data_IF_066338812990
#
_entry.id   IF_066338812990
#
_cell.length_a   1.000
_cell.length_b   1.000
_cell.length_c   1.000
_cell.angle_alpha   90.00
_cell.angle_beta   90.00
_cell.angle_gamma   90.00
#
_symmetry.space_group_name_H-M   'P 1'
#
loop_
_entity.id
_entity.type
_entity.pdbx_description
1 polymer ?
#
# COMPACT_ATOMS: atom_id res chain seq x y z
N UNK A 1 -13.93 3.41 -8.40
CA UNK A 1 -14.76 3.28 -7.11
C UNK A 1 -15.08 1.67 -7.27
N UNK A 2 -15.41 1.18 -7.60
CA UNK A 2 -15.65 -0.66 -7.28
C UNK A 2 -14.29 -1.23 -6.69
N UNK A 3 -12.99 -0.62 -7.59
CA UNK A 3 -11.35 -1.23 -6.98
C UNK A 3 -11.75 -0.06 -5.38
N UNK A 4 -11.87 1.06 -5.19
CA UNK A 4 -11.66 1.37 -3.74
C UNK A 4 -12.27 0.62 -3.12
N UNK A 5 -13.94 0.26 -3.02
CA UNK A 5 -14.70 -0.50 -2.06
C UNK A 5 -14.27 -1.73 -1.90
N UNK A 6 -13.46 -2.42 -3.03
CA UNK A 6 -12.77 -4.11 -2.86
C UNK A 6 -11.52 -3.74 -1.84
N UNK A 7 -10.78 -2.56 -1.92
CA UNK A 7 -9.70 -2.18 -0.59
C UNK A 7 -10.24 -1.71 0.51
N UNK A 8 -11.06 -1.20 0.66
CA UNK A 8 -11.87 -0.87 1.97
C UNK A 8 -12.55 -2.41 2.56
N UNK A 9 -13.07 -3.31 2.09
CA UNK A 9 -13.50 -3.97 2.52
C UNK A 9 -12.08 -5.41 2.87
N UNK A 10 -11.06 -5.32 2.01
CA UNK A 10 -9.71 -5.79 2.48
C UNK A 10 -9.06 -5.30 3.89
N UNK A 11 -9.56 -3.77 3.85
CA UNK A 11 -8.84 -2.76 4.75
C UNK A 11 -9.75 -3.76 6.41
N UNK A 12 -11.23 -4.50 6.31
CA UNK A 12 -12.15 -4.88 7.76
C UNK A 12 -11.01 -6.11 7.87
N UNK A 13 -9.93 -6.55 7.00
CA UNK A 13 -9.39 -7.35 7.47
C UNK A 13 -7.97 -7.35 8.38
N UNK A 14 -7.99 -6.07 8.35
CA UNK A 14 -7.41 -5.31 9.58
C UNK A 14 -7.85 -5.79 11.29
N UNK A 15 -9.27 -6.17 11.31
CA UNK A 15 -9.47 -6.65 12.54
C UNK A 15 -8.65 -7.81 12.71
N UNK A 16 -7.89 -8.55 12.10
CA UNK A 16 -7.09 -9.86 12.74
C UNK A 16 -5.82 -9.32 13.14
N UNK A 17 -5.65 -7.79 12.95
CA UNK A 17 -3.88 -7.11 13.19
C UNK A 17 -4.63 -6.99 14.76
N UNK A 18 -5.20 -6.30 15.43
CA UNK A 18 -5.94 -6.76 17.00
C UNK A 18 -5.44 -8.12 17.75
N UNK A 19 -5.52 -9.09 17.30
CA UNK A 19 -4.77 -10.60 17.67
C UNK A 19 -3.70 -10.10 18.06
N UNK A 20 -2.57 -9.57 17.24
CA UNK A 20 -1.37 -9.35 17.58
C UNK A 20 -0.51 -7.87 18.17
N UNK A 21 -1.73 -6.90 17.91
CA UNK A 21 -0.97 -5.92 18.82
C UNK A 21 -0.16 -5.43 19.57
N UNK A 22 0.91 -4.74 20.13
CA UNK A 22 1.43 -4.98 21.36
C UNK A 22 1.10 -4.45 22.30
N UNK A 23 0.30 -3.98 22.23
CA UNK A 23 -0.30 -2.97 23.32
C UNK A 23 -1.77 -2.27 22.88
N UNK A 24 -2.12 -1.70 24.01
CA UNK A 24 -3.86 -1.44 24.07
C UNK A 24 -3.55 -0.11 22.50
N UNK A 25 -3.07 0.61 22.98
CA UNK A 25 -2.50 2.04 22.24
C UNK A 25 -2.87 1.62 20.47
N UNK A 26 -2.30 0.49 20.16
CA UNK A 26 -2.26 -0.10 19.13
C UNK A 26 -3.65 -0.84 18.22
N UNK A 27 -3.70 -1.35 19.48
CA UNK A 27 -5.06 -2.25 19.58
C UNK A 27 -6.22 -1.26 19.21
N UNK A 28 -6.17 -0.47 19.87
CA UNK A 28 -7.50 1.29 19.78
C UNK A 28 -7.33 1.68 18.54
N UNK A 29 -6.26 2.16 18.16
CA UNK A 29 -5.88 2.69 16.94
C UNK A 29 -6.61 1.98 15.64
N UNK A 30 -6.06 0.17 15.75
CA UNK A 30 -6.83 -0.58 14.53
C UNK A 30 -7.89 -0.50 14.65
N UNK A 31 -9.24 -0.53 15.46
CA UNK A 31 -10.93 -0.64 15.83
C UNK A 31 -10.87 0.80 15.78
N UNK A 32 -10.67 1.94 15.92
CA UNK A 32 -10.58 3.28 14.98
C UNK A 32 -10.64 3.01 13.13
N UNK A 33 -9.36 2.48 13.43
CA UNK A 33 -8.77 2.53 11.27
C UNK A 33 -10.60 1.58 11.10
N UNK A 34 -10.69 0.58 11.68
CA UNK A 34 -11.69 -0.61 10.88
C UNK A 34 -13.21 0.50 11.27
N UNK A 35 -13.40 0.85 11.60
CA UNK A 35 -14.70 2.24 11.59
C UNK A 35 -14.70 3.02 10.06
N UNK A 36 -13.31 3.96 10.14
CA UNK A 36 -12.73 4.46 9.10
C UNK A 36 -12.94 3.41 7.64
N UNK A 37 -12.60 2.35 7.88
CA UNK A 37 -12.92 1.53 6.55
C UNK A 37 -13.85 1.36 6.07
N UNK A 38 -15.24 1.13 7.00
CA UNK A 38 -16.51 1.05 7.30
C UNK A 38 -17.48 1.57 6.74
N UNK A 39 -16.78 3.50 6.98
CA UNK A 39 -17.00 4.40 6.36
C UNK A 39 -16.57 4.73 5.16
N UNK A 40 -15.36 4.53 4.86
CA UNK A 40 -15.43 4.93 3.59
C UNK A 40 -16.13 3.89 2.54
N UNK A 41 -15.95 2.59 2.80
CA UNK A 41 -16.84 1.50 2.29
C UNK A 41 -18.25 1.83 1.69
N UNK A 42 -19.13 2.38 2.95
CA UNK A 42 -20.56 3.03 2.72
C UNK A 42 -20.57 4.02 1.61
N UNK A 43 -19.18 4.83 1.56
CA UNK A 43 -19.32 5.90 0.79
C UNK A 43 -19.17 5.62 -0.79
N UNK A 44 -18.20 4.99 -0.84
CA UNK A 44 -17.95 4.23 -2.33
C UNK A 44 -19.34 3.37 -3.04
N UNK A 45 -19.63 2.51 -1.93
CA UNK A 45 -21.20 1.84 -2.10
C UNK A 45 -21.84 2.50 -2.96
N UNK A 46 -22.35 4.26 -1.92
CA UNK A 46 -23.37 4.73 -2.32
C UNK A 46 -23.00 4.94 -3.67
N UNK A 47 -22.18 5.65 -4.70
CA UNK A 47 -21.22 6.13 -4.98
C UNK A 47 -21.34 4.86 -6.65
N UNK A 48 -21.25 3.40 -6.38
CA UNK A 48 -21.30 2.08 -7.33
C UNK A 48 -22.87 2.08 -7.71
N UNK A 49 -23.84 2.52 -6.62
CA UNK A 49 -24.77 2.59 -6.99
C UNK A 49 -25.30 3.37 -7.93
N UNK A 50 -24.82 4.63 -7.97
CA UNK A 50 -25.23 5.78 -9.05
C UNK A 50 -24.42 6.03 -10.34
N UNK A 51 -23.20 5.48 -10.57
CA UNK A 51 -22.27 5.25 -11.24
C UNK A 51 -22.45 3.43 -12.03
N UNK A 52 -23.11 3.12 -12.25
CA UNK A 52 -24.21 1.56 -13.01
C UNK A 52 -23.42 1.15 -13.98
N UNK A 53 -22.37 1.61 -14.92
CA UNK A 53 -21.84 1.81 -16.17
C UNK A 53 -20.49 1.06 -16.03
N UNK A 54 -19.46 0.60 -15.36
CA UNK A 54 -18.27 0.10 -15.01
C UNK A 54 -18.42 -1.21 -15.59
N UNK A 55 -17.86 -1.47 -16.82
CA UNK A 55 -17.37 -3.04 -16.83
C UNK A 55 -15.69 -3.52 -16.13
N UNK A 56 -16.01 -4.49 -15.43
CA UNK A 56 -15.12 -5.34 -14.35
C UNK A 56 -13.76 -5.66 -15.18
N UNK A 57 -12.57 -4.08 -14.53
CA UNK A 57 -11.38 -4.99 -15.21
C UNK A 57 -11.62 -5.83 -13.83
N UNK A 58 -11.13 -7.30 -14.04
CA UNK A 58 -10.69 -8.21 -13.27
C UNK A 58 -9.16 -8.55 -13.34
N UNK A 59 -8.63 -7.86 -12.44
CA UNK A 59 -7.19 -7.74 -12.04
C UNK A 59 -6.88 -9.47 -11.82
N UNK A 60 -6.01 -9.65 -12.64
CA UNK A 60 -5.61 -11.74 -12.77
C UNK A 60 -5.58 -11.68 -11.04
N UNK A 61 -5.89 -12.89 -11.04
CA UNK A 61 -5.52 -13.43 -9.30
C UNK A 61 -3.68 -13.76 -9.63
N UNK A 62 -2.83 -13.99 -10.50
CA UNK A 62 -1.70 -13.74 -9.86
C UNK A 62 -0.96 -12.19 -9.48
N UNK A 63 -1.64 -11.44 -10.12
CA UNK A 63 -1.66 -10.18 -9.49
C UNK A 63 -2.15 -9.85 -8.35
N UNK A 64 -3.52 -10.31 -8.09
CA UNK A 64 -3.93 -10.77 -6.43
C UNK A 64 -3.03 -10.96 -5.67
N UNK A 65 -1.97 -11.85 -5.90
CA UNK A 65 -1.22 -12.89 -5.15
C UNK A 65 0.49 -11.74 -5.21
N UNK A 66 0.47 -11.16 -6.09
CA UNK A 66 1.77 -9.60 -6.02
C UNK A 66 1.18 -8.67 -5.21
N UNK A 67 0.04 -8.87 -5.06
CA UNK A 67 -0.34 -7.22 -4.86
C UNK A 67 -1.08 -7.56 -3.02
N UNK A 68 -1.60 -8.89 -3.32
CA UNK A 68 -2.07 -9.51 -1.66
C UNK A 68 -1.34 -8.59 -0.20
N UNK A 69 -1.71 -7.86 0.86
CA UNK A 69 -1.04 -7.28 1.57
C UNK A 69 -0.12 -8.31 2.06
N UNK A 70 1.29 -8.18 1.27
CA UNK A 70 2.48 -8.86 2.19
C UNK A 70 2.34 -7.99 3.53
N UNK A 71 1.31 -8.84 4.44
CA UNK A 71 0.55 -8.22 5.87
C UNK A 71 1.93 -8.89 6.70
N UNK A 72 2.95 -8.21 7.19
CA UNK A 72 4.19 -8.13 7.82
C UNK A 72 3.82 -9.56 8.81
N UNK A 73 5.10 -10.11 9.07
CA UNK A 73 4.64 -11.44 9.49
C UNK A 73 4.57 -11.18 11.34
N UNK A 74 5.60 -9.60 11.21
CA UNK A 74 5.62 -9.05 12.82
C UNK A 74 5.04 -8.13 12.76
N UNK A 75 4.80 -7.42 13.86
CA UNK A 75 3.91 -5.85 14.03
C UNK A 75 4.90 -4.80 13.53
N UNK A 76 6.14 -4.99 13.46
CA UNK A 76 6.64 -3.70 12.64
C UNK A 76 6.81 -4.22 11.14
N UNK A 77 6.68 -4.96 10.55
CA UNK A 77 6.53 -5.20 9.13
C UNK A 77 5.24 -4.99 8.45
N UNK A 78 3.94 -5.51 9.77
CA UNK A 78 2.29 -4.89 9.18
C UNK A 78 2.00 -2.99 9.34
N UNK A 79 3.17 -2.74 10.62
CA UNK A 79 3.08 -1.08 10.42
C UNK A 79 3.59 -0.30 9.27
N UNK A 80 4.62 -0.94 8.70
CA UNK A 80 5.43 -0.89 7.50
C UNK A 80 4.77 -0.80 6.65
N UNK A 81 4.24 -2.05 5.78
CA UNK A 81 4.05 -2.41 4.39
C UNK A 81 2.51 -2.20 4.34
N UNK A 82 1.91 -2.06 5.29
CA UNK A 82 0.12 -2.29 5.18
C UNK A 82 0.21 -0.36 5.18
N UNK A 83 0.62 -0.31 6.64
CA UNK A 83 0.07 1.62 6.94
C UNK A 83 1.13 2.42 6.23
N UNK A 84 2.07 2.29 6.74
CA UNK A 84 3.05 3.53 6.20
C UNK A 84 3.50 3.38 4.57
N UNK A 85 3.27 2.35 3.90
CA UNK A 85 3.44 2.16 2.96
C UNK A 85 2.65 2.37 1.78
N UNK A 86 1.45 1.09 2.32
CA UNK A 86 0.41 1.06 1.43
C UNK A 86 -0.41 2.03 1.41
N UNK A 87 -0.67 2.61 2.36
CA UNK A 87 -1.79 3.65 2.88
C UNK A 87 -1.26 4.97 1.65
N UNK A 88 -0.05 4.99 1.93
CA UNK A 88 0.73 6.02 1.31
C UNK A 88 0.75 6.12 -0.25
N UNK A 89 0.63 4.55 -0.83
CA UNK A 89 -0.14 4.35 -2.07
C UNK A 89 -1.57 4.90 -2.71
N UNK A 90 -2.39 4.51 -1.68
CA UNK A 90 -3.68 4.86 -1.98
C UNK A 90 -3.64 6.47 -1.54
N UNK A 91 -3.54 7.22 -0.56
CA UNK A 91 -3.13 8.40 -0.53
C UNK A 91 -2.75 9.49 -1.73
N UNK A 92 -1.50 8.65 -2.09
CA UNK A 92 -0.95 9.23 -3.56
C UNK A 92 -2.20 9.25 -4.96
N UNK A 93 -3.01 7.76 -4.65
CA UNK A 93 -3.84 7.48 -6.03
C UNK A 93 -5.05 8.80 -5.72
N UNK A 94 -5.46 8.45 -4.78
CA UNK A 94 -6.88 9.78 -4.10
C UNK A 94 -6.14 11.19 -4.57
N UNK A 95 -5.20 11.48 -4.41
CA UNK A 95 -4.68 12.99 -4.78
C UNK A 95 -4.44 13.15 -6.32
N UNK A 96 -3.87 11.61 -7.16
CA UNK A 96 -4.23 11.95 -8.79
C UNK A 96 -5.06 11.99 -8.69
N UNK A 97 -6.13 11.59 -8.36
CA UNK A 97 -7.69 11.49 -8.81
C UNK A 97 -8.67 12.57 -8.73
N UNK A 98 -8.14 13.02 -7.33
CA UNK A 98 -8.61 14.38 -7.18
C UNK A 98 -7.94 16.06 -7.90
N UNK A 99 -6.86 15.51 -8.71
CA UNK A 99 -6.31 16.53 -10.07
C UNK A 99 -7.31 15.94 -10.76
N UNK A 100 -7.84 15.41 -11.30
CA UNK A 100 -7.98 14.94 -12.93
C UNK A 100 -9.19 14.21 -13.18
N UNK A 101 -9.89 13.96 -11.84
CA UNK A 101 -11.37 13.89 -12.00
C UNK A 101 -11.66 15.13 -12.50
N UNK A 102 -13.19 15.25 -13.26
CA UNK A 102 -14.43 16.43 -13.03
C UNK A 102 -15.07 16.52 -11.99
N UNK A 103 -15.38 15.53 -11.45
CA UNK A 103 -16.89 15.47 -10.93
C UNK A 103 -16.23 16.45 -9.13
N UNK A 104 -16.71 17.96 -8.66
CA UNK A 104 -16.86 17.88 -7.40
C UNK A 104 -17.46 17.23 -6.64
N UNK A 105 -18.41 16.91 -6.42
CA UNK A 105 -18.58 16.27 -5.55
C UNK A 105 -17.64 14.84 -4.90
N UNK A 106 -17.40 13.64 -6.27
CA UNK A 106 -16.32 13.01 -6.22
C UNK A 106 -14.88 13.44 -5.11
N UNK A 107 -14.75 14.87 -5.54
CA UNK A 107 -13.09 15.45 -5.11
C UNK A 107 -13.47 15.27 -4.11
N UNK A 108 -14.72 16.02 -2.98
CA UNK A 108 -15.05 16.36 -1.87
C UNK A 108 -14.94 14.72 -1.07
N UNK A 109 -15.69 13.89 -1.38
CA UNK A 109 -15.51 12.28 -0.66
C UNK A 109 -14.20 11.71 -0.95
N UNK A 110 -13.34 11.96 -1.44
CA UNK A 110 -11.77 11.47 -2.07
C UNK A 110 -10.94 12.36 -0.91
N UNK A 111 -11.38 14.00 -0.95
CA UNK A 111 -10.34 14.52 0.27
C UNK A 111 -10.84 14.09 1.31
N UNK A 112 -12.00 13.81 1.74
CA UNK A 112 -12.26 13.60 3.08
C UNK A 112 -11.78 12.52 3.32
N UNK A 113 -11.65 11.65 2.47
CA UNK A 113 -10.83 9.80 2.74
C UNK A 113 -9.51 10.16 2.76
N UNK A 114 -9.12 11.06 1.91
CA UNK A 114 -7.22 10.77 2.08
C UNK A 114 -6.95 11.50 3.43
N UNK A 115 -7.81 12.71 3.82
CA UNK A 115 -7.07 13.10 5.60
C UNK A 115 -7.22 12.07 6.57
N UNK A 116 -8.18 11.13 6.41
CA UNK A 116 -7.93 9.83 6.76
C UNK A 116 -6.96 9.30 6.92
N UNK A 117 -6.70 8.83 5.60
CA UNK A 117 -5.80 7.85 5.58
C UNK A 117 -4.07 8.31 6.10
N UNK A 118 -4.30 9.99 6.59
CA UNK A 118 -2.99 10.26 7.08
C UNK A 118 -2.41 9.96 8.09
N UNK A 119 -3.68 10.06 8.78
CA UNK A 119 -3.84 8.99 10.43
C UNK A 119 -2.82 7.91 10.34
N UNK A 120 -3.11 6.99 9.34
CA UNK A 120 -2.91 5.83 9.31
C UNK A 120 -1.64 5.53 8.82
N UNK A 121 -1.30 6.73 7.72
CA UNK A 121 -0.02 6.37 7.46
C UNK A 121 1.30 7.26 8.74
N UNK A 122 0.38 8.06 9.17
CA UNK A 122 1.28 8.71 10.67
C UNK A 122 1.94 7.34 11.54
N UNK A 123 0.67 6.73 12.02
CA UNK A 123 0.83 5.67 12.73
C UNK A 123 1.99 4.45 12.13
N UNK A 124 1.50 4.35 11.00
CA UNK A 124 2.49 3.42 10.58
C UNK A 124 3.65 3.52 10.38
N UNK A 125 4.22 5.25 10.19
CA UNK A 125 5.47 5.79 10.16
C UNK A 125 6.48 5.94 12.10
N UNK A 126 5.26 5.70 12.67
CA UNK A 126 5.49 6.10 14.38
C UNK A 126 5.82 5.05 15.21
N UNK A 127 5.12 3.94 14.07
CA UNK A 127 5.61 2.85 14.80
C UNK A 127 6.76 2.10 14.16
N UNK A 128 6.89 2.31 12.81
CA UNK A 128 8.26 1.87 12.03
C UNK A 128 9.50 2.43 12.84
N UNK A 129 9.41 3.34 13.33
CA UNK A 129 10.25 4.35 13.82
C UNK A 129 10.65 4.07 15.21
N UNK A 130 9.72 3.79 16.02
CA UNK A 130 9.54 2.85 17.05
C UNK A 130 10.30 2.11 16.73
N UNK A 131 10.57 0.70 16.18
CA UNK A 131 10.81 -0.52 15.30
C UNK A 131 12.54 -0.28 15.62
N UNK A 132 12.73 0.99 14.54
CA UNK A 132 14.30 1.04 14.03
C UNK A 132 14.74 1.52 15.48
N UNK A 133 14.52 2.47 15.97
CA UNK A 133 15.27 2.74 16.91
C UNK A 133 15.15 1.56 18.45
N UNK A 134 14.75 0.81 18.25
CA UNK A 134 15.25 -0.85 18.87
C UNK A 134 16.25 -1.54 18.00
N UNK A 135 16.24 -1.63 16.57
CA UNK A 135 16.92 -2.34 16.05
C UNK A 135 16.87 -1.61 14.83
N UNK A 136 18.68 -0.68 14.44
CA UNK A 136 18.51 -0.06 12.95
C UNK A 136 19.21 -0.98 11.58
N UNK A 137 19.25 -1.92 12.11
CA UNK A 137 19.75 -3.21 11.16
C UNK A 137 18.34 -3.43 10.36
N UNK A 138 17.42 -3.09 10.68
CA UNK A 138 15.91 -3.21 10.12
C UNK A 138 15.79 -2.57 8.84
N UNK A 139 16.42 -1.48 8.99
CA UNK A 139 16.23 -0.40 7.87
C UNK A 139 16.26 -0.99 6.49
N UNK A 140 17.49 -1.71 6.38
CA UNK A 140 17.55 -2.44 5.21
C UNK A 140 16.93 -4.24 4.84
N UNK A 141 16.38 -4.29 5.65
CA UNK A 141 15.19 -5.62 5.53
C UNK A 141 14.12 -4.83 4.97
N UNK A 142 13.60 -3.84 5.98
CA UNK A 142 12.35 -3.06 4.97
C UNK A 142 12.60 -2.29 3.99
N UNK A 143 13.98 -1.89 3.64
CA UNK A 143 14.01 -1.22 2.15
C UNK A 143 14.04 -2.58 1.26
N UNK A 144 14.38 -3.44 1.58
CA UNK A 144 14.60 -4.87 0.53
C UNK A 144 12.84 -5.31 0.33
N UNK A 145 11.73 -4.91 1.57
CA UNK A 145 10.15 -4.68 1.35
C UNK A 145 9.91 -3.86 0.47
N UNK A 146 10.32 -2.97 0.42
CA UNK A 146 9.87 -2.04 -0.32
C UNK A 146 10.11 -2.01 -1.50
N UNK A 147 11.57 -2.56 -2.26
CA UNK A 147 12.04 -2.80 -3.16
C UNK A 147 11.34 -4.09 -4.15
N UNK A 148 10.62 -5.10 -3.08
CA UNK A 148 10.11 -5.99 -3.78
C UNK A 148 8.34 -5.40 -3.54
N UNK A 149 7.49 -4.86 -3.22
CA UNK A 149 6.60 -4.12 -3.35
C UNK A 149 6.88 -3.19 -4.52
N UNK A 150 8.04 -2.18 -4.71
CA UNK A 150 7.74 -1.25 -5.93
C UNK A 150 7.61 -2.40 -7.00
N UNK A 151 8.92 -3.45 -7.26
CA UNK A 151 8.53 -4.27 -8.52
C UNK A 151 7.39 -5.38 -8.85
N UNK A 152 6.71 -5.45 -7.67
CA UNK A 152 5.11 -6.26 -7.99
C UNK A 152 4.47 -5.02 -8.80
N UNK A 153 4.45 -3.77 -7.78
CA UNK A 153 3.71 -2.52 -8.28
C UNK A 153 3.88 -2.29 -9.91
N UNK A 154 5.28 -2.36 -10.29
CA UNK A 154 5.30 -2.06 -11.86
C UNK A 154 5.24 -3.54 -12.59
N UNK A 155 5.18 -4.56 -12.16
CA UNK A 155 4.34 -5.46 -12.94
C UNK A 155 2.99 -5.44 -13.08
N UNK A 156 2.52 -4.69 -12.22
CA UNK A 156 0.66 -4.39 -11.75
C UNK A 156 0.38 -3.10 -13.31
N UNK A 157 1.46 -2.58 -13.33
CA UNK A 157 1.59 -0.88 -13.71
C UNK A 157 1.49 -1.56 -15.89
N UNK A 158 2.54 -2.72 -15.68
CA UNK A 158 2.82 -3.20 -17.35
C UNK A 158 1.35 -3.97 -17.44
N UNK A 159 0.80 -5.06 -16.54
CA UNK A 159 -0.21 -6.18 -17.47
C UNK A 159 -1.42 -4.76 -17.24
N UNK A 160 -1.88 -3.86 -16.34
CA UNK A 160 -3.09 -2.94 -16.42
C UNK A 160 -2.86 -2.37 -17.69
N UNK A 161 -1.82 -1.59 -17.89
CA UNK A 161 -1.16 -1.04 -19.32
C UNK A 161 -1.61 -1.61 -20.46
N UNK A 162 -1.30 -3.11 -20.35
CA UNK A 162 -1.10 -4.02 -22.05
C UNK A 162 -3.22 -3.87 -21.50
N UNK A 163 -3.58 -4.43 -20.35
CA UNK A 163 -5.08 -4.36 -20.89
C UNK A 163 -6.35 -3.38 -21.27
N UNK A 164 -5.44 -2.29 -20.54
CA UNK A 164 -6.26 -0.85 -20.94
C UNK A 164 -6.26 -0.66 -22.49
N UNK A 165 -4.75 -1.02 -23.05
CA UNK A 165 -4.39 -0.81 -24.38
C UNK A 165 -5.38 -2.16 -25.08
N UNK A 166 -5.71 -3.08 -24.96
CA UNK A 166 -5.95 -4.25 -25.52
C UNK A 166 -7.81 -3.82 -25.28
N UNK A 167 -8.28 -2.97 -24.51
CA UNK A 167 -9.26 -2.31 -24.43
C UNK A 167 -9.65 -0.84 -25.27
N UNK A 168 -8.52 -0.69 -26.03
CA UNK A 168 -8.51 0.67 -26.70
C UNK A 168 -8.84 1.88 -25.87
N UNK A 169 -8.60 1.71 -24.55
CA UNK A 169 -8.30 2.51 -23.61
C UNK A 169 -6.88 3.36 -23.30
N UNK A 170 -6.52 4.23 -24.53
CA UNK A 170 -5.02 4.47 -24.50
C UNK A 170 -4.90 5.77 -23.49
N UNK A 171 -6.10 6.48 -23.39
CA UNK A 171 -6.33 7.82 -22.11
C UNK A 171 -6.31 7.60 -21.04
N UNK A 172 -6.56 6.00 -20.45
CA UNK A 172 -6.52 5.33 -19.08
C UNK A 172 -5.17 4.78 -18.99
N UNK A 173 -4.50 4.18 -20.03
CA UNK A 173 -3.22 3.74 -20.36
C UNK A 173 -2.00 4.41 -20.07
N UNK A 174 -2.27 5.95 -20.77
CA UNK A 174 -1.33 7.07 -20.32
C UNK A 174 -1.60 7.49 -18.70
N UNK A 175 -2.54 7.93 -18.67
CA UNK A 175 -2.62 8.52 -17.19
C UNK A 175 -2.57 7.39 -15.86
N UNK A 176 -2.78 5.91 -16.39
CA UNK A 176 -2.20 4.78 -14.86
C UNK A 176 -0.51 4.87 -15.11
N UNK A 177 0.56 4.96 -16.35
CA UNK A 177 1.54 5.38 -16.33
C UNK A 177 2.34 6.55 -15.71
N UNK A 178 1.27 7.88 -15.76
CA UNK A 178 1.37 9.14 -15.45
C UNK A 178 1.94 9.15 -13.81
N UNK A 179 0.63 8.38 -13.05
CA UNK A 179 0.45 7.97 -11.58
C UNK A 179 1.11 7.29 -10.95
N UNK A 180 1.50 6.12 -11.77
CA UNK A 180 2.56 5.55 -11.13
C UNK A 180 3.90 6.17 -11.06
N UNK A 181 4.54 6.72 -12.13
CA UNK A 181 5.66 7.23 -12.33
C UNK A 181 5.90 8.38 -11.08
N UNK A 182 4.62 9.11 -11.10
CA UNK A 182 4.61 10.43 -10.04
C UNK A 182 4.24 9.88 -8.49
N UNK A 183 3.72 8.79 -7.99
CA UNK A 183 3.36 8.49 -7.00
C UNK A 183 4.91 7.66 -6.56
N UNK A 184 5.60 6.86 -7.28
CA UNK A 184 6.21 5.88 -7.30
C UNK A 184 8.00 6.84 -6.67
N UNK A 185 8.29 7.68 -7.34
CA UNK A 185 9.33 8.87 -7.01
C UNK A 185 8.94 9.34 -5.85
N UNK A 186 7.60 9.90 -5.18
CA UNK A 186 7.40 10.42 -3.85
C UNK A 186 7.36 9.00 -2.57
N UNK A 187 6.97 8.46 -3.04
CA UNK A 187 6.88 6.95 -2.02
C UNK A 187 8.31 6.68 -1.95
N UNK A 188 9.26 6.52 -2.83
CA UNK A 188 10.44 6.26 -2.68
C UNK A 188 11.30 7.05 -1.45
N UNK A 189 11.10 9.00 -2.08
CA UNK A 189 11.84 9.61 -1.21
C UNK A 189 11.04 9.35 0.51
N UNK A 190 9.73 9.62 0.59
CA UNK A 190 9.67 8.99 1.75
C UNK A 190 9.56 7.90 2.76
N UNK A 191 9.99 6.84 1.90
CA UNK A 191 10.35 5.82 2.75
C UNK A 191 12.03 6.02 2.91
N UNK A 192 12.74 6.59 2.07
CA UNK A 192 14.25 6.70 2.40
C UNK A 192 14.18 7.53 3.31
N UNK A 193 13.61 8.53 3.55
CA UNK A 193 13.74 9.27 4.86
C UNK A 193 13.42 8.78 5.97
N UNK A 194 12.08 7.85 5.68
CA UNK A 194 10.98 6.90 7.04
C UNK A 194 12.86 5.86 7.61
N UNK A 195 13.52 5.37 6.46
CA UNK A 195 14.29 4.25 6.84
C UNK A 195 15.77 4.69 7.39
N UNK A 196 16.15 5.87 6.49
CA UNK A 196 17.62 6.10 6.85
C UNK A 196 17.87 7.65 7.35
N UNK A 197 16.55 8.16 7.50
CA UNK A 197 17.00 9.90 7.74
C UNK A 197 18.11 10.44 7.82
N UNK A 198 17.71 11.00 6.61
CA UNK A 198 18.50 12.50 5.93
C UNK A 198 19.72 11.87 5.17
N UNK A 199 20.64 10.84 4.69
CA UNK A 199 21.25 10.17 4.11
C UNK A 199 20.56 9.37 2.67
N UNK A 200 20.23 10.04 1.74
CA UNK A 200 19.71 8.80 0.46
C UNK A 200 20.75 7.83 -0.36
N UNK A 201 20.42 6.65 -0.15
CA UNK A 201 21.04 6.00 -0.71
C UNK A 201 21.21 6.25 -2.01
N UNK A 202 22.92 6.10 -2.23
CA UNK A 202 23.31 6.54 -3.83
C UNK A 202 22.69 5.50 -4.68
N UNK A 203 22.38 5.65 -5.90
CA UNK A 203 21.13 4.39 -6.94
C UNK A 203 22.28 3.43 -6.99
N UNK A 204 23.47 3.44 -7.02
CA UNK A 204 24.30 2.32 -6.99
C UNK A 204 24.64 1.21 -6.28
N UNK A 205 24.55 1.56 -4.71
CA UNK A 205 25.57 0.69 -3.69
C UNK A 205 25.07 -0.59 -3.77
N UNK A 206 23.54 -0.67 -3.43
CA UNK A 206 23.13 -1.93 -2.67
C UNK A 206 22.19 -2.60 -2.43
N UNK A 207 21.45 -2.67 -3.71
CA UNK A 207 20.04 -2.93 -4.07
C UNK A 207 20.00 -4.42 -4.00
N UNK A 208 21.47 -5.33 -4.47
CA UNK A 208 21.39 -6.69 -4.57
C UNK A 208 21.88 -7.39 -3.31
N UNK A 209 22.10 -6.68 -2.71
CA UNK A 209 22.36 -7.27 -0.78
C UNK A 209 21.13 -7.08 0.06
N UNK A 210 20.05 -6.08 -0.38
CA UNK A 210 19.02 -5.80 0.58
C UNK A 210 17.75 -6.65 -0.12
N UNK A 211 17.88 -6.87 -1.12
CA UNK A 211 17.01 -7.67 -1.70
C UNK A 211 17.00 -9.39 -1.68
N UNK A 212 18.26 -10.07 -1.43
CA UNK A 212 18.82 -11.01 -1.46
C UNK A 212 18.83 -11.39 0.32
N UNK A 213 18.75 -10.63 1.20
CA UNK A 213 18.71 -10.61 2.41
C UNK A 213 17.35 -10.61 2.88
N UNK A 214 16.19 -9.93 2.54
CA UNK A 214 14.84 -10.08 2.73
C UNK A 214 14.54 -11.44 2.02
N UNK A 215 14.98 -11.76 0.80
CA UNK A 215 14.46 -12.95 0.24
C UNK A 215 14.98 -14.48 0.98
N UNK A 216 16.45 -14.34 1.87
CA UNK A 216 16.90 -14.89 2.42
C UNK A 216 16.41 -15.52 3.41
N UNK A 217 15.29 -13.93 4.51
CA UNK A 217 14.56 -14.64 5.76
C UNK A 217 13.45 -15.24 5.32
N UNK A 218 13.05 -14.74 4.20
CA UNK A 218 11.67 -14.95 3.77
C UNK A 218 11.46 -16.88 3.00
N UNK A 219 12.57 -17.13 2.39
CA UNK A 219 12.70 -18.53 2.21
C UNK A 219 13.63 -19.30 3.26
N UNK A 220 14.37 -18.88 4.11
CA UNK A 220 14.71 -19.91 5.34
C UNK A 220 13.75 -20.35 6.56
N UNK A 221 12.85 -19.36 6.37
CA UNK A 221 11.38 -19.78 7.59
C UNK A 221 10.22 -20.45 6.66
N UNK A 222 10.53 -20.88 5.41
CA UNK A 222 9.62 -21.52 4.40
C UNK A 222 9.69 -23.21 4.87
N UNK A 223 11.02 -23.37 5.09
CA UNK A 223 11.29 -24.89 5.30
C UNK A 223 11.61 -25.31 6.80
N UNK A 224 11.10 -24.59 7.85
CA UNK A 224 11.46 -24.93 9.31
C UNK A 224 10.26 -24.71 10.09
N UNK A 225 9.21 -24.63 9.13
CA UNK A 225 7.47 -25.35 9.84
C UNK A 225 6.81 -26.27 9.17
N UNK A 226 7.69 -26.96 8.37
CA UNK A 226 7.31 -28.91 8.31
C UNK A 226 8.28 -29.80 9.11
N UNK A 227 8.25 -29.03 10.16
CA UNK A 227 8.98 -30.07 11.32
C UNK A 227 8.66 -30.15 13.13
N UNK A 228 7.35 -29.43 12.81
CA UNK A 228 6.91 -29.46 14.16
C UNK A 228 5.10 -29.26 14.06
#
# INVERSE_FOLDING_TARGET
MRQFYAGEMTGLLEGKAILYAPNLEAADFLASQIQDEIRHAKLYAAQILKYQDSQNLKIPRILEIIIAPTSGRLWYEHCFLDKALGELWVYALMLFLIQTLPDPKLKKILYSIAKDEMRHIRFGREQTKKALQQNPKDAKYLWGLYLWQKTAMKILLQSVTYLLKKKKREDLAHQTKLFYNQASQLIEQEIQTLLFQEKPLHPNGKIRSACRFAWRKLVYRRFYKLSM
#
